data_IF_653371022513
#
_entry.id   IF_653371022513
#
_cell.length_a   1.000
_cell.length_b   1.000
_cell.length_c   1.000
_cell.angle_alpha   90.00
_cell.angle_beta   90.00
_cell.angle_gamma   90.00
#
_symmetry.space_group_name_H-M   'P 1'
#
loop_
_entity.id
_entity.type
_entity.pdbx_description
1 polymer ?
#
# COMPACT_ATOMS: atom_id res chain seq x y z
N UNK A 1 23.37 -9.94 4.44
CA UNK A 1 21.89 -10.24 4.62
C UNK A 1 21.64 -8.37 3.70
N UNK A 2 21.14 -8.80 2.60
CA UNK A 2 20.63 -7.29 1.57
C UNK A 2 19.05 -7.02 2.16
N UNK A 3 19.05 -5.84 2.14
CA UNK A 3 17.67 -4.98 2.75
C UNK A 3 17.23 -4.32 1.37
N UNK A 4 15.92 -4.98 1.25
CA UNK A 4 15.03 -4.50 0.33
C UNK A 4 13.70 -3.60 0.77
N UNK A 5 13.68 -2.89 -0.33
CA UNK A 5 12.35 -1.76 -0.46
C UNK A 5 11.83 -2.03 -1.42
N UNK A 6 10.52 -1.56 -1.31
CA UNK A 6 9.50 -1.54 -2.16
C UNK A 6 8.82 -0.29 -2.04
N UNK A 7 8.80 0.21 -3.00
CA UNK A 7 8.35 1.73 -4.02
C UNK A 7 7.06 1.10 -4.31
N UNK A 8 5.50 2.44 -4.13
CA UNK A 8 4.51 2.13 -4.34
C UNK A 8 4.72 1.93 -6.13
N UNK A 9 3.73 0.90 -6.79
CA UNK A 9 3.97 0.49 -8.32
C UNK A 9 2.78 1.65 -8.74
N UNK A 10 2.63 2.99 -8.27
CA UNK A 10 1.88 3.96 -8.93
C UNK A 10 2.36 5.18 -7.82
N UNK A 11 2.60 6.87 -8.80
CA UNK A 11 2.94 7.41 -7.94
C UNK A 11 1.56 7.89 -7.06
N UNK A 12 2.40 8.70 -6.31
CA UNK A 12 0.95 9.24 -5.15
C UNK A 12 0.01 10.40 -5.75
N UNK A 13 0.41 10.98 -6.82
CA UNK A 13 -0.27 11.72 -7.80
C UNK A 13 -1.10 11.40 -8.72
N UNK A 14 -1.09 9.99 -9.18
CA UNK A 14 -1.66 9.34 -9.98
C UNK A 14 -2.64 8.58 -9.19
N UNK A 15 -2.60 8.16 -8.22
CA UNK A 15 -3.48 7.44 -7.08
C UNK A 15 -4.39 8.55 -6.72
N UNK A 16 -4.02 9.55 -6.55
CA UNK A 16 -4.62 10.79 -5.91
C UNK A 16 -6.15 11.39 -7.06
N UNK A 17 -5.30 11.34 -8.10
CA UNK A 17 -6.21 11.74 -9.10
C UNK A 17 -7.57 10.72 -9.41
N UNK A 18 -7.18 9.37 -9.64
CA UNK A 18 -7.95 8.23 -9.76
C UNK A 18 -9.42 8.10 -8.63
N UNK A 19 -8.56 8.43 -7.59
CA UNK A 19 -9.50 8.18 -6.49
C UNK A 19 -10.58 9.79 -6.23
N UNK A 20 -9.90 10.59 -6.20
CA UNK A 20 -10.94 12.28 -6.79
C UNK A 20 -11.64 12.20 -7.65
N UNK A 21 -11.42 11.64 -9.12
CA UNK A 21 -12.18 11.52 -10.20
C UNK A 21 -13.29 10.54 -9.57
N UNK A 22 -13.15 8.96 -9.26
CA UNK A 22 -13.53 8.16 -8.82
C UNK A 22 -15.62 8.95 -7.54
N UNK A 23 -14.96 9.82 -6.80
CA UNK A 23 -15.51 10.73 -6.02
C UNK A 23 -16.42 11.09 -6.35
N UNK A 24 -15.71 12.13 -7.20
CA UNK A 24 -16.50 13.11 -8.05
C UNK A 24 -17.54 12.94 -8.70
N UNK A 25 -17.47 11.38 -9.23
CA UNK A 25 -18.30 10.56 -10.19
C UNK A 25 -19.49 10.59 -9.05
N UNK A 26 -19.17 9.59 -8.11
CA UNK A 26 -20.63 9.23 -6.90
C UNK A 26 -21.31 10.02 -6.53
N UNK A 27 -20.14 11.36 -6.32
CA UNK A 27 -20.95 12.92 -5.55
C UNK A 27 -22.34 13.55 -6.82
N UNK A 28 -21.74 13.20 -8.07
CA UNK A 28 -22.30 13.60 -9.06
C UNK A 28 -24.05 12.81 -9.19
N UNK A 29 -23.75 11.30 -9.55
CA UNK A 29 -24.33 10.37 -9.29
C UNK A 29 -25.13 10.62 -8.66
N UNK A 30 -24.82 10.90 -6.69
CA UNK A 30 -25.87 10.87 -6.00
C UNK A 30 -26.55 12.33 -5.97
N UNK A 31 -26.16 13.28 -6.38
CA UNK A 31 -26.94 14.59 -6.63
C UNK A 31 -27.95 14.55 -7.95
N UNK A 32 -27.95 13.81 -8.43
CA UNK A 32 -28.95 13.82 -9.70
C UNK A 32 -29.62 12.74 -9.55
N UNK A 33 -29.44 11.69 -8.94
CA UNK A 33 -30.47 10.36 -8.69
C UNK A 33 -30.61 10.00 -7.24
N UNK A 34 -30.05 10.40 -6.69
CA UNK A 34 -30.37 10.62 -5.07
C UNK A 34 -29.27 9.23 -4.43
N UNK A 35 -29.31 8.58 -3.29
CA UNK A 35 -28.29 7.64 -3.08
C UNK A 35 -28.92 6.50 -2.65
N UNK A 36 -30.00 6.11 -2.67
CA UNK A 36 -30.58 5.02 -2.68
C UNK A 36 -31.14 3.94 -4.40
N UNK A 37 -30.40 5.05 -5.29
CA UNK A 37 -30.27 4.29 -6.79
C UNK A 37 -28.96 3.52 -6.91
N UNK A 38 -29.54 2.54 -7.66
CA UNK A 38 -28.34 1.83 -7.87
C UNK A 38 -26.67 2.68 -8.76
N UNK A 39 -27.03 3.29 -9.40
CA UNK A 39 -25.56 4.02 -10.25
C UNK A 39 -25.24 4.14 -8.71
N UNK A 40 -25.40 5.19 -7.99
CA UNK A 40 -24.82 5.92 -6.92
C UNK A 40 -23.86 4.91 -6.28
N UNK A 41 -24.80 3.82 -5.54
CA UNK A 41 -24.62 2.80 -4.85
C UNK A 41 -22.97 2.27 -5.26
N UNK A 42 -22.73 2.05 -6.88
CA UNK A 42 -22.12 1.09 -7.53
C UNK A 42 -20.80 2.22 -7.57
N UNK A 43 -20.94 3.68 -7.83
CA UNK A 43 -19.76 4.41 -7.99
C UNK A 43 -19.20 4.64 -6.57
N UNK A 44 -20.01 4.30 -5.64
CA UNK A 44 -19.25 4.08 -3.99
C UNK A 44 -18.54 2.81 -3.87
N UNK A 45 -18.92 2.25 -4.27
CA UNK A 45 -18.46 0.64 -4.05
C UNK A 45 -17.19 0.05 -5.24
N UNK A 46 -17.18 1.17 -6.25
CA UNK A 46 -16.34 1.36 -7.34
C UNK A 46 -14.89 1.49 -6.27
N UNK A 47 -15.28 3.31 -5.94
CA UNK A 47 -14.48 3.89 -5.20
C UNK A 47 -13.73 3.63 -3.85
N UNK A 48 -15.08 2.60 -2.75
CA UNK A 48 -14.15 1.29 -1.70
C UNK A 48 -13.29 1.00 -2.25
N UNK A 49 -13.73 0.07 -3.65
CA UNK A 49 -12.92 -1.18 -3.59
C UNK A 49 -11.30 -0.47 -4.37
N UNK A 50 -11.50 0.71 -5.31
CA UNK A 50 -9.88 0.96 -5.21
C UNK A 50 -9.35 1.16 -4.10
N UNK A 51 -9.71 2.04 -3.03
CA UNK A 51 -9.01 2.40 -1.97
C UNK A 51 -8.50 1.31 -1.10
N UNK A 52 -9.57 0.16 -0.99
CA UNK A 52 -8.87 -1.02 -0.19
C UNK A 52 -7.65 -1.31 -0.77
N UNK A 53 -7.69 -1.80 -2.38
CA UNK A 53 -7.07 -2.61 -3.31
C UNK A 53 -5.60 -1.73 -3.23
N UNK A 54 -6.03 -0.49 -3.15
CA UNK A 54 -4.14 0.38 -2.75
C UNK A 54 -3.79 -0.17 -1.77
N UNK A 55 -4.28 0.43 -0.92
CA UNK A 55 -4.29 0.24 0.44
C UNK A 55 -3.35 -1.04 0.69
N UNK A 56 -3.89 -2.55 0.73
CA UNK A 56 -3.35 -3.06 0.39
C UNK A 56 -1.92 -3.75 -0.59
N UNK A 57 -1.91 -2.86 -1.29
CA UNK A 57 -0.88 -3.02 -2.28
C UNK A 57 0.63 -1.92 -1.98
N UNK A 58 -0.16 -1.12 -1.00
CA UNK A 58 1.02 0.12 -0.88
C UNK A 58 1.62 -0.55 0.44
N UNK A 59 2.81 -0.76 -0.05
CA UNK A 59 4.13 -1.31 0.71
C UNK A 59 4.18 -0.58 2.26
N UNK A 60 4.14 1.04 1.69
CA UNK A 60 4.41 2.02 2.83
C UNK A 60 2.94 1.44 4.23
N UNK A 61 1.46 1.43 3.85
CA UNK A 61 0.16 1.20 4.62
C UNK A 61 0.26 -0.11 4.77
N UNK A 62 0.10 -1.49 4.41
CA UNK A 62 -0.18 -2.52 4.21
C UNK A 62 1.08 -3.17 4.60
N UNK A 63 2.41 -3.53 5.93
CA UNK A 63 3.14 -4.22 6.30
C UNK A 63 2.81 -5.27 7.66
N UNK A 64 3.76 -5.70 7.66
CA UNK A 64 3.65 -6.60 9.33
C UNK A 64 5.04 -6.72 10.18
N UNK A 65 4.45 -6.08 11.06
CA UNK A 65 6.12 -5.54 11.77
C UNK A 65 6.30 -6.59 12.87
N UNK A 66 7.38 -7.04 12.99
CA UNK A 66 7.49 -7.84 14.21
C UNK A 66 9.05 -7.55 14.83
N UNK A 67 9.57 -8.12 15.80
CA UNK A 67 10.79 -8.40 16.34
C UNK A 67 11.35 -9.62 16.64
N UNK A 68 12.81 -9.81 15.78
CA UNK A 68 13.33 -11.38 15.54
C UNK A 68 14.73 -10.54 16.21
N UNK A 69 14.94 -11.72 16.98
CA UNK A 69 15.90 -12.14 17.52
C UNK A 69 17.26 -12.97 17.11
N UNK A 70 18.17 -11.67 16.67
CA UNK A 70 19.56 -12.44 15.69
C UNK A 70 20.31 -13.04 16.77
N UNK A 71 21.13 -14.44 16.46
CA UNK A 71 21.71 -15.08 16.95
C UNK A 71 23.01 -14.56 17.58
N UNK A 72 23.27 -13.69 17.44
CA UNK A 72 24.34 -12.76 18.89
C UNK A 72 23.35 -11.87 19.73
N UNK A 73 21.92 -12.69 19.73
CA UNK A 73 21.22 -12.30 20.76
C UNK A 73 20.83 -10.83 20.62
N UNK A 74 21.07 -9.92 19.46
CA UNK A 74 20.12 -8.56 19.37
C UNK A 74 18.87 -8.96 19.08
N UNK A 75 18.05 -8.22 19.54
CA UNK A 75 16.55 -8.13 19.15
C UNK A 75 16.89 -6.54 18.03
N UNK A 76 16.23 -6.87 16.62
CA UNK A 76 15.84 -6.02 15.51
C UNK A 76 14.69 -6.16 15.09
N UNK A 77 13.84 -4.79 14.87
CA UNK A 77 12.89 -4.59 14.52
C UNK A 77 12.71 -5.07 13.14
N UNK A 78 11.93 -5.76 12.67
CA UNK A 78 11.31 -5.94 10.88
C UNK A 78 10.46 -5.64 10.92
N UNK A 79 10.06 -4.59 9.35
CA UNK A 79 9.04 -4.24 8.68
C UNK A 79 8.96 -5.08 7.05
N UNK A 80 8.22 -6.04 7.20
CA UNK A 80 7.68 -6.78 6.34
C UNK A 80 6.64 -6.31 5.23
N UNK A 81 6.35 -5.88 3.94
CA UNK A 81 5.24 -5.23 3.24
C UNK A 81 4.35 -6.88 2.88
N UNK A 82 3.51 -6.42 2.91
CA UNK A 82 2.23 -8.29 2.37
C UNK A 82 2.53 -8.42 0.66
N UNK A 83 2.43 -7.16 0.21
CA UNK A 83 2.59 -7.50 -1.21
C UNK A 83 3.80 -6.65 -1.89
N UNK A 84 4.33 -7.00 -3.05
CA UNK A 84 5.92 -6.40 -3.13
C UNK A 84 6.25 -6.55 -4.88
N UNK A 85 5.48 -6.33 -5.47
CA UNK A 85 6.29 -6.00 -6.57
C UNK A 85 7.80 -6.37 -6.90
N UNK A 86 8.13 -7.29 -7.82
CA UNK A 86 9.64 -7.04 -8.43
C UNK A 86 10.04 -6.06 -8.83
N UNK A 87 9.12 -5.60 -9.87
CA UNK A 87 9.28 -4.18 -10.78
C UNK A 87 9.63 -3.16 -9.88
N UNK A 88 9.35 -2.64 -8.56
CA UNK A 88 9.15 -1.50 -7.63
C UNK A 88 10.22 -2.32 -6.69
N UNK A 89 10.90 -3.38 -6.91
CA UNK A 89 11.66 -3.73 -5.46
C UNK A 89 13.55 -3.00 -6.46
N UNK A 90 13.95 -2.20 -4.83
CA UNK A 90 14.93 -1.52 -4.37
C UNK A 90 15.77 -2.62 -3.63
N UNK A 91 16.78 -3.04 -4.54
CA UNK A 91 17.72 -3.54 -3.20
C UNK A 91 19.03 -2.69 -2.60
N UNK A 92 18.87 -1.72 -1.55
CA UNK A 92 19.51 -1.48 -1.11
C UNK A 92 20.72 -2.65 -0.30
N UNK A 93 22.03 -1.87 -0.16
CA UNK A 93 23.10 -2.37 0.77
C UNK A 93 22.42 -2.66 1.93
N UNK A 94 23.70 -3.26 3.41
CA UNK A 94 23.06 -3.24 5.24
C UNK A 94 23.52 -1.09 5.27
N UNK A 95 22.24 -0.83 4.71
CA UNK A 95 22.07 0.83 5.06
C UNK A 95 21.04 0.97 6.21
N UNK A 96 21.50 1.13 7.54
CA UNK A 96 20.78 1.62 8.26
C UNK A 96 19.34 2.63 7.82
N UNK A 97 18.38 2.59 7.25
CA UNK A 97 17.21 3.24 7.46
C UNK A 97 16.71 4.24 8.39
N UNK A 98 16.50 5.34 8.04
CA UNK A 98 16.62 6.48 9.01
C UNK A 98 15.56 5.81 10.36
N UNK A 99 14.32 5.04 10.02
CA UNK A 99 13.41 4.50 10.86
C UNK A 99 13.66 3.55 11.98
N UNK A 100 14.97 2.74 11.83
CA UNK A 100 15.16 2.19 12.90
C UNK A 100 14.62 0.82 12.59
N UNK A 101 14.30 0.24 11.55
CA UNK A 101 13.67 -0.72 11.28
C UNK A 101 14.39 -1.77 10.13
N UNK A 102 14.46 -3.07 9.99
CA UNK A 102 15.28 -3.87 9.28
C UNK A 102 14.35 -4.06 8.29
N UNK A 103 14.45 -3.64 6.82
CA UNK A 103 13.51 -3.89 5.47
C UNK A 103 13.53 -5.45 5.54
N UNK A 104 12.43 -6.20 5.60
CA UNK A 104 12.50 -7.28 4.32
C UNK A 104 11.95 -7.89 3.17
N UNK A 105 11.85 -8.47 2.36
CA UNK A 105 11.15 -8.82 1.54
C UNK A 105 9.70 -9.07 1.37
N UNK A 106 8.92 -8.94 0.43
CA UNK A 106 7.45 -9.01 1.00
C UNK A 106 6.63 -10.56 1.09
N UNK A 107 5.91 -10.48 1.97
CA UNK A 107 4.98 -12.03 1.88
C UNK A 107 5.07 -12.16 0.33
N UNK A 108 4.11 -11.84 -0.40
CA UNK A 108 3.66 -12.44 -1.66
C UNK A 108 4.34 -11.16 -2.27
N UNK A 109 5.06 -11.67 -3.74
CA UNK A 109 5.70 -11.49 -4.62
C UNK A 109 5.41 -11.47 -5.86
N UNK A 110 4.78 -10.53 -6.13
CA UNK A 110 3.73 -10.35 -7.93
C UNK A 110 4.92 -9.79 -9.02
#
# INVERSE_FOLDING_TARGET
MTEVNYTAPLSSITRTIILTTAMVAALLSWLVWGFHTAPTRTFFFIFYTLQITWFVIDPGLCYIWFSRTQPDGTKVKVKRPVIGFKRCETVRGLVDDDDGYRHERALVRI
#
